data_IF_421585414892
#
_entry.id   IF_421585414892
#
_cell.length_a   1.000
_cell.length_b   1.000
_cell.length_c   1.000
_cell.angle_alpha   90.00
_cell.angle_beta   90.00
_cell.angle_gamma   90.00
#
_symmetry.space_group_name_H-M   'P 1'
#
loop_
_entity.id
_entity.type
_entity.pdbx_description
1 polymer ?
#
# COMPACT_ATOMS: atom_id res chain seq x y z
N UNK A 1 -2.37 13.08 -12.30
CA UNK A 1 -2.90 14.34 -11.54
C UNK A 1 -2.54 14.25 -10.29
N UNK A 2 -1.42 15.04 -10.37
CA UNK A 2 -1.25 16.35 -9.43
C UNK A 2 -0.62 14.99 -7.92
N UNK A 3 0.60 14.33 -8.37
CA UNK A 3 1.55 13.58 -7.78
C UNK A 3 1.62 13.06 -6.93
N UNK A 4 0.36 12.17 -6.60
CA UNK A 4 -0.53 11.05 -5.52
C UNK A 4 -0.76 11.99 -4.53
N UNK A 5 -0.67 13.35 -4.43
CA UNK A 5 -2.24 14.17 -3.36
C UNK A 5 -2.99 15.03 -4.20
N UNK A 6 -3.44 15.51 -3.60
CA UNK A 6 -4.27 16.65 -3.81
C UNK A 6 -4.84 17.98 -2.46
N UNK A 7 -4.45 18.76 -2.60
CA UNK A 7 -4.85 19.99 -1.65
C UNK A 7 -6.52 19.64 -1.52
N UNK A 8 -7.15 20.19 -0.26
CA UNK A 8 -8.47 20.07 0.08
C UNK A 8 -9.48 21.13 -1.00
N UNK A 9 -8.42 22.12 -1.00
CA UNK A 9 -9.20 23.56 -2.32
C UNK A 9 -9.71 22.91 -3.47
N UNK A 10 -8.31 22.06 -3.39
CA UNK A 10 -8.72 21.65 -4.99
C UNK A 10 -9.18 20.67 -5.51
N UNK A 11 -9.72 19.06 -4.59
CA UNK A 11 -10.39 18.71 -4.53
C UNK A 11 -12.04 19.23 -4.67
N UNK A 12 -12.43 20.16 -3.51
CA UNK A 12 -13.60 20.71 -4.00
C UNK A 12 -14.08 21.35 -5.01
N UNK A 13 -12.99 21.94 -5.85
CA UNK A 13 -13.10 22.63 -7.20
C UNK A 13 -13.51 21.62 -8.06
N UNK A 14 -12.69 20.13 -7.59
CA UNK A 14 -13.02 19.86 -9.46
C UNK A 14 -14.25 18.82 -9.08
N UNK A 15 -14.80 18.70 -7.64
CA UNK A 15 -15.88 18.37 -7.22
C UNK A 15 -16.96 19.01 -7.53
N UNK A 16 -16.58 20.49 -7.41
CA UNK A 16 -17.62 21.78 -7.76
C UNK A 16 -17.90 21.26 -9.44
N UNK A 17 -16.90 21.06 -10.44
CA UNK A 17 -17.28 20.64 -12.11
C UNK A 17 -18.32 19.22 -12.09
N UNK A 18 -18.31 18.11 -11.11
CA UNK A 18 -19.25 17.24 -11.00
C UNK A 18 -20.46 17.31 -10.50
N UNK A 19 -20.77 18.94 -10.34
CA UNK A 19 -22.20 19.05 -9.56
C UNK A 19 -22.27 18.63 -7.98
N UNK A 20 -20.71 18.40 -7.56
CA UNK A 20 -20.75 18.00 -5.93
C UNK A 20 -20.59 19.16 -5.18
N UNK A 21 -21.00 19.65 -4.03
CA UNK A 21 -21.32 20.51 -3.46
C UNK A 21 -20.80 20.67 -1.89
N UNK A 22 -20.30 21.01 -1.58
CA UNK A 22 -20.08 20.73 0.04
C UNK A 22 -21.41 21.54 0.45
N UNK A 23 -22.01 20.73 1.77
CA UNK A 23 -23.31 21.68 2.54
C UNK A 23 -24.74 21.21 2.02
N UNK A 24 -24.55 20.53 0.53
CA UNK A 24 -25.59 19.95 -0.29
C UNK A 24 -25.87 18.83 -0.33
N UNK A 25 -26.98 17.73 -0.08
CA UNK A 25 -26.99 16.77 -0.48
C UNK A 25 -27.04 16.54 -1.91
N UNK A 26 -26.16 15.65 -2.60
CA UNK A 26 -26.05 15.09 -3.85
C UNK A 26 -26.90 13.80 -4.08
N UNK A 27 -27.57 12.76 -4.72
CA UNK A 27 -28.63 12.19 -5.15
C UNK A 27 -27.65 10.79 -4.67
N UNK A 28 -26.53 10.82 -5.40
CA UNK A 28 -25.83 9.38 -5.36
C UNK A 28 -24.47 9.74 -4.14
N UNK A 29 -24.19 10.87 -3.68
CA UNK A 29 -23.27 10.53 -2.70
C UNK A 29 -23.69 11.50 -1.72
N UNK A 30 -24.80 11.61 -1.20
CA UNK A 30 -25.35 11.90 -0.03
C UNK A 30 -24.78 13.19 0.54
N UNK A 31 -24.53 13.60 1.92
CA UNK A 31 -23.51 14.98 2.30
C UNK A 31 -22.24 14.64 2.06
N UNK A 32 -21.48 15.67 1.18
CA UNK A 32 -20.01 15.57 0.82
C UNK A 32 -18.85 15.37 1.78
N UNK A 33 -19.36 16.60 2.64
CA UNK A 33 -18.15 17.13 3.76
C UNK A 33 -18.36 15.66 4.66
N UNK A 34 -19.90 15.05 4.90
CA UNK A 34 -19.74 13.61 5.36
C UNK A 34 -19.40 12.96 5.03
N UNK A 35 -19.01 12.48 3.53
CA UNK A 35 -18.96 11.53 3.00
C UNK A 35 -17.24 11.27 2.74
N UNK A 36 -16.55 12.43 2.56
CA UNK A 36 -15.14 12.49 2.37
C UNK A 36 -14.24 12.22 3.96
N UNK A 37 -14.62 12.79 4.93
CA UNK A 37 -13.34 12.65 5.78
C UNK A 37 -13.93 11.24 6.55
N UNK A 38 -15.40 10.91 6.76
CA UNK A 38 -16.12 10.17 7.74
C UNK A 38 -16.59 8.37 6.65
N UNK A 39 -16.49 8.49 5.22
CA UNK A 39 -16.46 7.67 4.70
C UNK A 39 -15.16 6.80 4.23
N UNK A 40 -14.91 7.32 3.32
CA UNK A 40 -13.40 7.54 2.74
C UNK A 40 -12.24 7.43 3.13
N UNK A 41 -12.05 8.03 4.23
CA UNK A 41 -10.85 8.06 5.05
C UNK A 41 -10.66 7.16 6.24
N UNK A 42 -12.27 6.78 6.96
CA UNK A 42 -12.26 5.96 7.94
C UNK A 42 -12.22 4.41 7.00
N UNK A 43 -12.51 4.46 5.74
CA UNK A 43 -12.60 3.16 4.78
C UNK A 43 -10.95 2.71 4.40
N UNK A 44 -10.46 3.45 5.31
CA UNK A 44 -8.69 3.73 4.41
C UNK A 44 -8.75 3.68 2.97
N UNK A 45 -9.40 4.20 2.09
CA UNK A 45 -9.19 4.60 0.72
C UNK A 45 -8.77 6.37 0.58
N UNK A 46 -8.72 6.49 1.54
CA UNK A 46 -8.05 8.06 1.24
C UNK A 46 -7.16 8.45 2.81
N UNK A 47 -6.16 9.05 2.70
CA UNK A 47 -5.33 9.56 4.17
C UNK A 47 -5.65 11.00 3.60
N UNK A 48 -6.17 11.58 4.89
CA UNK A 48 -6.03 13.25 5.04
C UNK A 48 -5.27 13.86 6.77
N UNK A 49 -4.15 14.62 5.61
CA UNK A 49 -3.33 15.33 6.97
C UNK A 49 -3.06 16.93 6.88
N UNK A 50 -2.54 17.58 7.73
CA UNK A 50 -2.10 18.76 7.44
C UNK A 50 -0.53 18.89 6.61
N UNK A 51 -0.81 19.66 5.65
CA UNK A 51 0.41 20.10 4.60
C UNK A 51 1.67 20.85 6.07
N UNK A 52 2.66 19.99 5.96
CA UNK A 52 3.94 20.59 7.21
C UNK A 52 4.30 22.16 6.36
N UNK A 53 4.46 22.75 7.47
CA UNK A 53 5.21 24.12 7.09
C UNK A 53 3.58 25.30 6.61
N UNK A 54 2.37 24.75 6.88
CA UNK A 54 1.43 25.61 6.33
C UNK A 54 1.19 26.50 6.72
N UNK A 55 0.92 27.90 6.24
CA UNK A 55 0.78 29.24 6.80
C UNK A 55 -0.14 30.02 5.80
N UNK A 56 -1.43 29.93 5.98
CA UNK A 56 -2.35 29.41 7.42
C UNK A 56 -2.49 27.97 6.89
N UNK A 57 -3.06 26.58 7.83
CA UNK A 57 -2.90 25.60 7.81
C UNK A 57 -3.94 25.29 6.43
N UNK A 58 -3.15 24.20 5.37
CA UNK A 58 -4.03 23.76 4.75
C UNK A 58 -3.79 21.91 5.08
N UNK A 59 -4.74 21.10 4.08
CA UNK A 59 -5.25 19.96 3.96
C UNK A 59 -4.89 19.56 2.91
N UNK A 60 -4.36 17.92 2.79
CA UNK A 60 -4.40 17.83 2.01
C UNK A 60 -4.99 16.33 2.03
N UNK A 61 -5.68 15.13 0.92
CA UNK A 61 -5.99 13.93 0.54
C UNK A 61 -4.59 13.27 0.03
N UNK A 62 -4.80 12.19 0.61
CA UNK A 62 -3.62 10.81 -0.55
C UNK A 62 -4.76 9.76 -0.51
N UNK A 63 -3.78 8.73 -1.47
CA UNK A 63 -4.32 7.12 -1.51
C UNK A 63 -3.85 6.62 -0.03
N UNK A 64 -4.90 6.24 0.62
CA UNK A 64 -4.87 4.98 1.65
C UNK A 64 -4.44 3.77 1.13
N UNK A 65 -4.00 3.12 2.28
CA UNK A 65 -3.38 1.25 1.79
C UNK A 65 -4.56 0.51 1.48
N UNK A 66 -5.65 0.99 1.46
CA UNK A 66 -7.09 0.00 1.01
C UNK A 66 -7.03 0.59 -0.40
N UNK A 67 -6.46 1.52 -0.83
CA UNK A 67 -6.85 2.30 -2.35
C UNK A 67 -5.29 1.44 -2.93
N UNK A 68 -4.31 1.48 -2.40
CA UNK A 68 -3.17 1.15 -2.83
C UNK A 68 -3.47 -0.53 -3.46
N UNK A 69 -4.49 -1.36 -2.49
CA UNK A 69 -4.38 -2.70 -2.31
C UNK A 69 -5.40 -2.89 -3.48
N UNK A 70 -6.45 -2.04 -3.59
CA UNK A 70 -7.64 -2.51 -4.30
C UNK A 70 -7.27 -1.98 -5.71
N UNK A 71 -6.46 -1.28 -6.42
CA UNK A 71 -6.70 -0.34 -7.92
C UNK A 71 -5.22 -0.10 -7.37
N UNK A 72 -5.01 0.12 -8.77
CA UNK A 72 -3.83 1.27 -9.26
C UNK A 72 -3.86 2.38 -10.17
N UNK A 73 -3.26 2.84 -10.24
CA UNK A 73 -2.67 3.78 -10.88
C UNK A 73 -3.47 4.22 -12.48
N UNK A 74 -2.93 3.43 -13.12
CA UNK A 74 -3.56 2.82 -14.46
C UNK A 74 -4.76 1.99 -14.55
N UNK A 75 -5.14 1.52 -13.18
CA UNK A 75 -7.01 1.18 -13.68
C UNK A 75 -7.96 2.25 -13.38
N UNK A 76 -7.32 3.44 -12.37
CA UNK A 76 -8.26 4.66 -11.75
C UNK A 76 -8.03 5.54 -13.19
N UNK A 77 -6.43 5.71 -14.12
CA UNK A 77 -6.90 6.43 -15.38
C UNK A 77 -7.21 6.03 -16.73
N UNK A 78 -7.62 4.68 -16.24
CA UNK A 78 -8.70 3.87 -17.59
C UNK A 78 -10.05 3.96 -17.61
N UNK A 79 -10.19 4.05 -16.15
CA UNK A 79 -11.86 4.02 -15.61
C UNK A 79 -12.35 6.27 -16.10
N UNK A 80 -11.44 6.65 -16.02
CA UNK A 80 -11.37 8.08 -16.36
C UNK A 80 -11.20 8.63 -17.54
N UNK A 81 -10.62 7.76 -18.50
CA UNK A 81 -10.30 7.25 -19.72
C UNK A 81 -11.79 7.15 -20.53
N UNK A 82 -12.30 6.07 -19.87
CA UNK A 82 -13.76 5.34 -20.51
C UNK A 82 -14.48 6.29 -20.45
N UNK A 83 -14.78 6.80 -19.09
CA UNK A 83 -16.10 7.58 -18.94
C UNK A 83 -16.05 9.37 -19.58
N UNK A 84 -14.86 9.01 -19.93
CA UNK A 84 -14.62 10.70 -21.36
C UNK A 84 -15.19 10.04 -22.51
N UNK A 85 -14.76 9.18 -23.14
CA UNK A 85 -14.89 8.09 -24.47
C UNK A 85 -13.54 9.08 -24.65
N UNK A 86 -12.29 8.08 -23.83
CA UNK A 86 -11.07 8.94 -24.89
C UNK A 86 -9.88 7.66 -23.96
N UNK A 87 -8.81 7.88 -25.09
CA UNK A 87 -8.04 6.96 -24.62
C UNK A 87 -6.86 7.38 -23.42
N UNK A 88 -6.35 6.48 -22.30
CA UNK A 88 -5.73 7.26 -21.96
C UNK A 88 -4.18 7.93 -21.45
N UNK A 89 -3.58 7.24 -22.98
CA UNK A 89 -2.70 8.14 -23.43
C UNK A 89 -2.66 9.45 -24.10
N UNK A 90 -3.97 9.79 -23.94
CA UNK A 90 -4.16 11.45 -24.02
C UNK A 90 -3.66 12.22 -22.92
N UNK A 91 -3.75 11.46 -21.74
CA UNK A 91 -2.65 12.09 -20.38
C UNK A 91 -1.84 11.62 -20.52
N UNK A 92 -0.63 12.67 -21.36
CA UNK A 92 0.55 11.81 -21.20
C UNK A 92 1.53 11.39 -19.94
N UNK A 93 1.36 12.73 -18.89
CA UNK A 93 2.09 12.60 -17.48
C UNK A 93 0.95 11.93 -16.69
N UNK A 94 0.42 11.52 -16.88
CA UNK A 94 -0.39 10.45 -15.87
C UNK A 94 -0.58 9.04 -16.67
N UNK A 95 -0.11 9.10 -17.88
CA UNK A 95 0.15 7.80 -18.47
C UNK A 95 1.60 6.82 -17.71
N UNK A 96 2.36 8.11 -18.31
CA UNK A 96 3.57 7.59 -17.74
C UNK A 96 3.54 7.58 -16.37
N UNK A 97 3.14 8.25 -15.39
CA UNK A 97 3.33 7.74 -14.26
C UNK A 97 2.41 6.82 -13.55
N UNK A 98 1.55 5.95 -14.24
CA UNK A 98 0.79 5.30 -14.27
C UNK A 98 1.54 3.90 -14.71
N UNK A 99 2.11 3.64 -15.76
CA UNK A 99 3.10 2.69 -16.24
C UNK A 99 4.16 2.59 -14.96
N UNK A 100 4.96 3.50 -14.58
CA UNK A 100 5.90 3.58 -13.22
C UNK A 100 5.33 2.94 -11.75
N UNK A 101 4.26 3.31 -11.84
CA UNK A 101 3.29 2.73 -10.72
C UNK A 101 3.48 0.93 -10.74
N UNK A 102 3.08 0.87 -12.10
CA UNK A 102 2.85 -0.71 -12.57
C UNK A 102 4.11 -1.45 -12.52
N UNK A 103 4.97 -0.58 -12.62
CA UNK A 103 6.31 -1.29 -13.25
C UNK A 103 6.94 -1.54 -11.14
N UNK A 104 6.82 -0.39 -10.48
CA UNK A 104 7.32 -1.01 -9.34
C UNK A 104 6.71 -1.78 -8.26
N UNK A 105 4.88 -1.64 -8.72
CA UNK A 105 4.58 -2.75 -8.41
C UNK A 105 4.87 -4.21 -8.62
N UNK A 106 5.07 -4.43 -9.87
CA UNK A 106 5.34 -5.79 -10.20
C UNK A 106 6.99 -6.31 -9.43
N UNK A 107 8.17 -5.26 -9.14
CA UNK A 107 8.91 -5.18 -8.91
C UNK A 107 9.42 -5.45 -7.05
N UNK A 108 8.46 -4.85 -6.68
CA UNK A 108 7.68 -4.84 -5.09
C UNK A 108 7.32 -6.34 -4.89
N UNK A 109 6.28 -6.74 -4.99
CA UNK A 109 6.26 -8.47 -5.68
C UNK A 109 6.96 -9.37 -5.75
N UNK A 110 8.19 -9.49 -6.19
CA UNK A 110 8.89 -10.11 -6.83
C UNK A 110 9.68 -9.98 -5.29
N UNK A 111 10.21 -9.20 -4.95
CA UNK A 111 11.18 -8.78 -3.86
C UNK A 111 10.20 -9.07 -2.83
N UNK A 112 9.42 -9.31 -2.25
CA UNK A 112 8.33 -9.56 -1.40
C UNK A 112 8.14 -11.45 -1.57
N UNK A 113 8.20 -12.09 -2.63
CA UNK A 113 7.86 -13.23 -3.12
C UNK A 113 9.39 -14.18 -2.66
N UNK A 114 10.51 -13.07 -3.06
CA UNK A 114 12.07 -13.86 -2.70
C UNK A 114 12.01 -13.68 -1.43
N UNK A 115 11.91 -12.60 -0.52
CA UNK A 115 12.03 -12.46 1.23
C UNK A 115 11.13 -13.59 1.54
N UNK A 116 9.71 -14.19 1.18
CA UNK A 116 9.35 -15.11 1.82
C UNK A 116 9.64 -16.81 1.54
N UNK A 117 10.47 -16.78 0.11
CA UNK A 117 10.78 -17.99 0.25
C UNK A 117 12.47 -18.12 0.68
N UNK A 118 13.64 -16.91 1.09
CA UNK A 118 14.20 -16.73 1.98
C UNK A 118 13.84 -17.28 3.35
N UNK A 119 12.67 -16.04 3.82
CA UNK A 119 12.40 -16.95 5.07
C UNK A 119 11.72 -18.29 5.50
N UNK A 120 11.02 -19.22 4.57
CA UNK A 120 11.09 -20.33 4.61
C UNK A 120 12.11 -21.52 4.17
N UNK A 121 13.02 -21.04 3.55
CA UNK A 121 14.33 -21.82 3.07
C UNK A 121 15.10 -21.71 4.75
N UNK A 122 15.08 -20.30 5.37
CA UNK A 122 15.67 -20.23 6.81
C UNK A 122 14.97 -21.48 7.73
N UNK A 123 13.74 -21.70 8.01
CA UNK A 123 13.51 -22.18 8.78
C UNK A 123 13.05 -23.72 8.92
N UNK A 124 13.49 -24.20 7.23
CA UNK A 124 13.40 -25.79 7.20
C UNK A 124 14.84 -25.97 7.87
N UNK A 125 16.18 -25.24 7.30
CA UNK A 125 17.20 -25.16 7.82
C UNK A 125 17.27 -25.17 9.19
N UNK A 126 16.70 -24.74 10.01
CA UNK A 126 17.02 -24.59 11.20
C UNK A 126 16.12 -25.12 12.22
N UNK A 127 14.84 -26.18 10.95
CA UNK A 127 14.51 -27.43 11.69
C UNK A 127 15.21 -28.56 11.42
N UNK A 128 15.89 -29.07 10.51
CA UNK A 128 16.26 -30.23 10.13
C UNK A 128 18.04 -29.98 10.94
N UNK A 129 18.22 -29.05 11.66
CA UNK A 129 19.62 -28.50 12.71
C UNK A 129 18.67 -29.11 13.71
N UNK A 130 17.76 -28.66 14.19
CA UNK A 130 16.92 -29.23 15.76
C UNK A 130 16.92 -30.96 15.70
N UNK A 131 16.95 -31.49 14.58
CA UNK A 131 16.25 -32.77 14.19
C UNK A 131 17.88 -33.49 13.91
N UNK A 132 18.71 -33.24 14.37
CA UNK A 132 20.17 -33.88 14.42
C UNK A 132 20.96 -33.29 15.13
N UNK A 133 21.01 -33.38 16.62
CA UNK A 133 21.62 -33.09 17.36
C UNK A 133 21.96 -34.42 17.82
N UNK A 134 22.90 -34.76 18.20
CA UNK A 134 24.01 -36.43 18.20
C UNK A 134 23.60 -35.82 19.90
N UNK A 135 23.45 -36.67 20.84
CA UNK A 135 23.84 -36.73 22.39
C UNK A 135 25.49 -36.67 22.09
N UNK A 136 26.23 -35.54 22.33
CA UNK A 136 27.57 -36.15 22.13
C UNK A 136 27.76 -36.06 24.09
N UNK A 137 28.34 -36.98 24.65
CA UNK A 137 29.33 -37.48 25.78
C UNK A 137 28.89 -38.26 26.42
N UNK A 138 29.05 -39.73 25.98
CA UNK A 138 29.20 -40.50 27.23
C UNK A 138 30.63 -40.41 27.71
N UNK A 139 30.92 -40.31 28.99
CA UNK A 139 32.25 -40.15 29.47
C UNK A 139 32.46 -41.67 29.17
N UNK A 140 33.44 -42.22 28.75
CA UNK A 140 34.77 -42.91 28.78
C UNK A 140 34.69 -43.63 30.40
N UNK A 141 33.80 -44.52 31.18
CA UNK A 141 34.09 -44.72 32.60
C UNK A 141 35.47 -45.95 32.70
N UNK A 142 36.78 -45.28 32.58
CA UNK A 142 38.06 -46.44 32.98
C UNK A 142 37.70 -47.50 34.64
N UNK A 143 37.62 -48.25 34.70
CA UNK A 143 37.55 -48.95 35.64
C UNK A 143 38.73 -48.60 36.24
N UNK A 144 38.68 -48.59 37.92
CA UNK A 144 40.39 -48.58 38.38
C UNK A 144 40.87 -49.90 38.25
N UNK A 145 41.86 -49.50 38.57
CA UNK A 145 43.05 -50.71 38.69
C UNK A 145 42.87 -51.49 40.01
N UNK A 146 42.51 -52.72 39.97
CA UNK A 146 42.76 -53.66 41.08
C UNK A 146 44.21 -54.37 41.47
N UNK A 147 44.54 -53.65 41.94
CA UNK A 147 46.59 -54.32 42.32
C UNK A 147 45.70 -55.37 43.82
N UNK A 148 46.19 -55.88 43.47
CA UNK A 148 46.44 -57.63 44.14
C UNK A 148 46.76 -59.07 43.23
#
# INVERSE_FOLDING_TARGET
MNGNSVSEEEMWRDLRLMKVYPGRKHFVFGEPRKLIPKGFVRLKYLEYHQVPDSDPPRYEFLWGPKAHLETSKMKVLEFWAKVNDIHPSAFPGCYEEALRDEEERVQARDVARAATTAKLRALFKAMAIKTFTPLENSEAFCPPDQNI
#
